data_IF_624773295476
#
_entry.id   IF_624773295476
#
_cell.length_a   1.000
_cell.length_b   1.000
_cell.length_c   1.000
_cell.angle_alpha   90.00
_cell.angle_beta   90.00
_cell.angle_gamma   90.00
#
_symmetry.space_group_name_H-M   'P 1'
#
loop_
_entity.id
_entity.type
_entity.pdbx_description
1 polymer ?
#
# COMPACT_ATOMS: atom_id res chain seq x y z
N UNK A 1 -10.78 -8.88 -22.75
CA UNK A 1 -10.48 -7.38 -23.38
C UNK A 1 -11.21 -6.55 -23.18
N UNK A 2 -12.09 -6.33 -23.69
CA UNK A 2 -13.01 -5.70 -23.98
C UNK A 2 -13.41 -4.91 -22.45
N UNK A 3 -13.65 -6.09 -21.28
CA UNK A 3 -14.28 -5.11 -20.47
C UNK A 3 -13.01 -4.67 -19.26
N UNK A 4 -11.73 -5.09 -19.43
CA UNK A 4 -10.82 -4.65 -18.54
C UNK A 4 -10.37 -3.50 -19.66
N UNK A 5 -10.75 -2.87 -21.00
CA UNK A 5 -10.41 -1.77 -21.49
C UNK A 5 -11.60 -0.57 -20.87
N UNK A 6 -12.71 -1.29 -21.13
CA UNK A 6 -13.48 -0.49 -20.42
C UNK A 6 -13.43 0.33 -19.40
N UNK A 7 -12.64 -0.66 -18.23
CA UNK A 7 -12.67 -0.36 -16.47
C UNK A 7 -11.62 0.63 -16.68
N UNK A 8 -10.35 0.83 -17.54
CA UNK A 8 -9.22 1.45 -17.38
C UNK A 8 -9.49 2.68 -17.80
N UNK A 9 -10.21 2.75 -19.33
CA UNK A 9 -10.80 4.64 -19.77
C UNK A 9 -11.91 5.06 -19.16
N UNK A 10 -12.47 4.24 -18.25
CA UNK A 10 -13.27 5.13 -17.37
C UNK A 10 -12.87 5.44 -15.99
N UNK A 11 -11.40 4.95 -15.78
CA UNK A 11 -10.76 4.97 -14.44
C UNK A 11 -9.91 6.47 -15.05
N UNK A 12 -9.56 6.64 -16.26
CA UNK A 12 -8.86 7.84 -16.53
C UNK A 12 -9.46 8.57 -17.13
N UNK A 13 -10.96 8.55 -17.60
CA UNK A 13 -12.08 9.67 -17.69
C UNK A 13 -12.34 10.31 -16.43
N UNK A 14 -12.22 9.58 -15.35
CA UNK A 14 -12.69 10.13 -14.17
C UNK A 14 -11.35 11.06 -13.22
N UNK A 15 -10.05 9.99 -13.34
CA UNK A 15 -8.67 11.08 -13.22
C UNK A 15 -8.98 12.23 -14.02
N UNK A 16 -9.20 12.35 -15.60
CA UNK A 16 -8.90 13.64 -15.97
C UNK A 16 -9.92 14.57 -15.05
N UNK A 17 -11.08 13.95 -15.10
CA UNK A 17 -12.14 15.31 -14.26
C UNK A 17 -11.38 15.87 -13.26
N UNK A 18 -10.91 15.12 -11.99
CA UNK A 18 -10.19 15.69 -11.27
C UNK A 18 -9.70 16.54 -11.25
N UNK A 19 -8.62 15.98 -12.20
CA UNK A 19 -7.22 17.20 -12.58
C UNK A 19 -7.72 18.49 -12.85
N UNK A 20 -8.73 18.54 -13.89
CA UNK A 20 -9.48 19.75 -14.33
C UNK A 20 -10.57 20.57 -12.92
N UNK A 21 -11.13 19.50 -12.45
CA UNK A 21 -11.59 20.44 -11.17
C UNK A 21 -10.53 21.15 -10.12
N UNK A 22 -9.31 20.36 -10.01
CA UNK A 22 -8.12 21.02 -9.24
C UNK A 22 -7.73 22.41 -9.53
N UNK A 23 -7.83 22.43 -11.28
CA UNK A 23 -7.56 23.58 -12.03
C UNK A 23 -8.05 24.91 -11.36
N UNK A 24 -9.49 24.35 -11.05
CA UNK A 24 -10.68 25.57 -11.60
C UNK A 24 -11.47 25.96 -9.82
N UNK A 25 -10.55 24.70 -8.81
CA UNK A 25 -10.96 24.91 -7.75
C UNK A 25 -10.64 25.99 -6.52
N UNK A 26 -11.38 26.56 -6.25
CA UNK A 26 -11.39 27.78 -5.03
C UNK A 26 -10.73 27.08 -3.70
N UNK A 27 -10.93 25.79 -3.36
CA UNK A 27 -10.72 24.93 -2.05
C UNK A 27 -9.86 23.93 -2.11
N UNK A 28 -9.25 24.02 -0.92
CA UNK A 28 -8.60 22.36 -0.78
C UNK A 28 -9.28 21.09 -0.94
N UNK A 29 -9.03 20.32 -1.65
CA UNK A 29 -9.63 19.42 -2.21
C UNK A 29 -8.76 18.13 -1.34
N UNK A 30 -9.94 16.88 -1.06
CA UNK A 30 -9.03 15.70 -0.73
C UNK A 30 -9.56 15.16 -1.71
N UNK A 31 -8.87 14.26 -2.31
CA UNK A 31 -8.93 13.44 -3.69
C UNK A 31 -8.55 11.43 -3.42
N UNK A 32 -9.80 10.87 -3.11
CA UNK A 32 -9.39 9.23 -2.71
C UNK A 32 -9.81 8.79 -4.39
N UNK A 33 -8.47 7.70 -4.52
CA UNK A 33 -7.74 6.85 -5.80
C UNK A 33 -8.55 5.54 -5.27
N UNK A 34 -8.93 4.43 -5.55
CA UNK A 34 -8.79 3.01 -5.78
C UNK A 34 -8.12 2.55 -6.74
N UNK A 35 -7.46 1.03 -6.54
CA UNK A 35 -6.73 0.69 -7.55
C UNK A 35 -6.08 1.72 -8.62
N UNK A 36 -5.33 2.68 -8.02
CA UNK A 36 -4.34 3.65 -9.21
C UNK A 36 -3.33 2.90 -9.94
N UNK A 37 -4.00 3.08 -11.51
CA UNK A 37 -3.08 2.56 -12.05
C UNK A 37 -3.33 1.02 -12.81
N UNK A 38 -4.78 0.22 -12.35
CA UNK A 38 -5.29 -0.98 -12.59
C UNK A 38 -5.77 -1.18 -13.85
N UNK A 39 -5.52 -2.46 -14.66
CA UNK A 39 -6.22 -2.44 -15.81
C UNK A 39 -5.56 -2.62 -17.13
N UNK A 40 -4.52 -2.18 -17.05
CA UNK A 40 -3.63 -1.83 -18.14
C UNK A 40 -2.57 -2.42 -18.03
N UNK A 41 -1.15 -2.60 -18.64
CA UNK A 41 0.36 -3.45 -18.40
C UNK A 41 0.82 -2.78 -17.20
N UNK A 42 1.52 -3.68 -16.69
CA UNK A 42 1.95 -3.53 -14.97
C UNK A 42 2.97 -2.04 -15.32
N UNK A 43 3.96 -2.21 -16.43
CA UNK A 43 4.73 -1.50 -16.21
C UNK A 43 4.44 0.14 -16.90
N UNK A 44 3.10 0.12 -17.88
CA UNK A 44 2.89 1.49 -18.04
C UNK A 44 1.78 1.86 -17.21
N UNK A 45 0.80 1.08 -16.38
CA UNK A 45 0.51 1.03 -15.27
C UNK A 45 1.07 2.37 -13.95
N UNK A 46 2.18 1.48 -13.39
CA UNK A 46 3.48 2.11 -12.72
C UNK A 46 3.43 3.69 -13.08
N UNK A 47 3.68 3.60 -14.14
CA UNK A 47 4.65 4.98 -14.50
C UNK A 47 3.42 5.94 -14.74
N UNK A 48 1.93 5.26 -15.43
CA UNK A 48 0.97 6.38 -14.87
C UNK A 48 0.84 6.95 -13.73
N UNK A 49 0.46 5.91 -12.92
CA UNK A 49 0.20 6.10 -11.34
C UNK A 49 1.10 7.08 -10.72
N UNK A 50 2.21 6.55 -10.78
CA UNK A 50 3.73 7.55 -10.55
C UNK A 50 3.11 8.81 -10.69
N UNK A 51 3.32 9.21 -12.37
CA UNK A 51 2.86 10.70 -12.84
C UNK A 51 1.37 11.08 -12.45
N UNK A 52 0.45 10.67 -12.39
CA UNK A 52 -0.43 11.11 -11.98
C UNK A 52 -0.58 11.68 -10.21
N UNK A 53 0.41 10.84 -9.65
CA UNK A 53 0.25 10.77 -8.14
C UNK A 53 0.79 12.08 -7.76
N UNK A 54 2.36 12.50 -8.36
CA UNK A 54 3.19 13.43 -8.00
C UNK A 54 2.33 14.32 -8.83
N UNK A 55 1.30 15.13 -9.43
CA UNK A 55 0.90 15.96 -10.18
C UNK A 55 -0.87 15.95 -9.34
N UNK A 56 -1.09 15.37 -8.47
CA UNK A 56 -2.47 15.17 -7.33
C UNK A 56 -1.03 15.85 -5.92
N UNK A 57 -0.02 15.41 -5.73
CA UNK A 57 0.57 15.67 -4.57
C UNK A 57 0.84 17.64 -4.96
N UNK A 58 1.31 18.24 -5.80
CA UNK A 58 1.24 19.29 -6.65
C UNK A 58 -0.43 20.09 -6.43
N UNK A 59 -1.16 19.73 -6.42
CA UNK A 59 -2.65 20.33 -6.89
C UNK A 59 -3.49 20.19 -5.53
N UNK A 60 -3.81 19.17 -5.19
CA UNK A 60 -4.60 18.46 -4.40
C UNK A 60 -3.67 18.69 -2.39
N UNK A 61 -4.89 19.17 -1.24
CA UNK A 61 -4.06 19.40 -0.15
C UNK A 61 -3.56 18.01 0.62
N UNK A 62 -5.06 16.91 -0.11
CA UNK A 62 -4.70 15.74 0.45
C UNK A 62 -4.97 14.38 -0.94
N UNK A 63 -3.56 13.42 -0.99
CA UNK A 63 -4.02 12.33 -1.93
C UNK A 63 -4.39 10.95 -0.66
N UNK A 64 -5.63 10.11 -0.77
CA UNK A 64 -5.36 9.26 -0.53
C UNK A 64 -5.96 7.76 -1.91
N UNK A 65 -4.99 7.19 -2.03
CA UNK A 65 -4.67 6.30 -3.15
C UNK A 65 -4.21 5.10 -2.68
N UNK A 66 -5.10 3.76 -3.08
CA UNK A 66 -4.94 2.20 -2.85
C UNK A 66 -3.66 2.18 -4.33
N UNK A 67 -3.28 0.77 -4.25
CA UNK A 67 -2.74 0.28 -4.93
C UNK A 67 -2.30 -0.67 -4.86
N UNK A 68 -1.79 -2.41 -5.60
CA UNK A 68 -1.13 -3.01 -5.78
C UNK A 68 0.42 -3.02 -6.20
N UNK A 69 0.66 -1.85 -6.68
CA UNK A 69 1.75 -1.99 -7.48
C UNK A 69 2.98 -1.84 -6.48
N UNK A 70 4.03 -2.31 -6.70
CA UNK A 70 4.91 -3.10 -5.39
C UNK A 70 5.94 -1.41 -5.68
N UNK A 71 5.76 -0.94 -6.76
CA UNK A 71 7.06 0.03 -6.90
C UNK A 71 6.79 1.41 -6.63
N UNK A 72 5.52 1.76 -6.67
CA UNK A 72 4.93 2.78 -6.33
C UNK A 72 5.41 2.98 -4.78
N UNK A 73 5.54 1.99 -4.08
CA UNK A 73 6.14 1.75 -2.59
C UNK A 73 7.31 2.80 -2.69
N UNK A 74 8.25 2.56 -3.57
CA UNK A 74 9.70 3.53 -3.68
C UNK A 74 9.08 5.05 -3.39
N UNK A 75 8.19 5.29 -3.75
CA UNK A 75 8.01 7.23 -3.70
C UNK A 75 8.03 7.71 -2.72
N UNK A 76 8.19 7.62 -1.54
CA UNK A 76 7.84 7.85 -0.20
C UNK A 76 9.71 8.03 0.15
N UNK A 77 10.53 7.26 -0.53
CA UNK A 77 12.24 7.66 -0.73
C UNK A 77 12.46 8.54 -1.71
N UNK A 78 11.93 8.71 -2.57
CA UNK A 78 12.40 9.78 -3.35
C UNK A 78 11.64 11.09 -3.46
N UNK A 79 10.42 11.06 -2.62
CA UNK A 79 9.71 12.40 -2.57
C UNK A 79 9.10 12.77 -1.16
N UNK A 80 9.51 13.37 -0.38
CA UNK A 80 9.07 13.52 0.74
C UNK A 80 7.46 14.02 1.27
N UNK A 81 6.59 14.15 0.01
CA UNK A 81 4.97 14.38 -0.03
C UNK A 81 4.51 13.59 -0.08
N UNK A 82 5.12 11.73 -0.42
CA UNK A 82 4.49 10.44 0.06
C UNK A 82 4.87 10.47 1.30
N UNK A 83 3.72 9.43 1.58
CA UNK A 83 3.75 8.47 2.91
C UNK A 83 3.00 7.19 2.44
N UNK A 84 3.65 5.93 2.62
CA UNK A 84 2.93 4.62 2.49
C UNK A 84 2.01 4.52 3.82
N UNK A 85 1.21 3.60 3.56
CA UNK A 85 0.54 3.12 4.67
C UNK A 85 -0.49 1.80 4.12
N UNK A 86 -0.04 0.69 4.75
CA UNK A 86 -0.96 -0.49 5.12
C UNK A 86 -1.60 -1.08 5.97
N UNK A 87 -3.20 -1.82 5.45
CA UNK A 87 -3.33 -2.28 6.63
C UNK A 87 -3.37 -3.71 7.09
N UNK A 88 -3.16 -3.82 8.38
CA UNK A 88 -2.88 -4.51 9.06
C UNK A 88 -3.40 -6.03 8.37
N UNK A 89 -2.82 -7.58 8.54
CA UNK A 89 -3.41 -8.26 8.10
C UNK A 89 -3.52 -9.84 8.95
N UNK A 90 -4.26 -10.02 9.98
CA UNK A 90 -4.33 -11.34 10.83
C UNK A 90 -3.76 -12.68 9.78
N UNK A 91 -2.87 -13.14 9.78
CA UNK A 91 -2.39 -14.46 9.14
C UNK A 91 -3.07 -15.70 9.63
N UNK A 92 -3.71 -15.35 10.88
CA UNK A 92 -4.20 -17.02 11.37
C UNK A 92 -6.05 -16.82 11.30
N UNK A 93 -6.23 -16.06 11.03
CA UNK A 93 -7.62 -15.55 10.53
C UNK A 93 -8.73 -15.27 8.79
N UNK A 94 -7.10 -15.32 8.21
CA UNK A 94 -7.18 -14.89 6.77
C UNK A 94 -7.76 -13.48 7.18
N UNK A 95 -7.76 -12.52 7.51
CA UNK A 95 -8.87 -11.59 7.60
C UNK A 95 -7.91 -9.80 7.56
N UNK A 96 -8.74 -8.83 7.21
CA UNK A 96 -7.67 -7.50 7.47
C UNK A 96 -8.61 -7.15 9.05
N UNK A 97 -7.49 -6.66 9.99
CA UNK A 97 -7.77 -5.96 11.29
C UNK A 97 -8.91 -5.07 10.91
N UNK A 98 -8.53 -4.09 10.18
CA UNK A 98 -8.67 -2.48 9.37
C UNK A 98 -8.11 -1.66 10.20
N UNK A 99 -7.07 -1.66 11.36
CA UNK A 99 -5.89 -1.63 11.45
C UNK A 99 -5.04 -0.80 10.60
N UNK A 100 -4.70 0.90 10.25
CA UNK A 100 -3.89 1.67 9.31
C UNK A 100 -2.29 1.13 9.93
N UNK A 101 -1.51 0.97 9.49
CA UNK A 101 -0.11 0.67 9.49
C UNK A 101 0.55 1.96 9.00
N UNK A 102 0.74 2.37 9.46
CA UNK A 102 1.46 4.12 9.06
C UNK A 102 2.79 4.18 8.94
N UNK A 103 3.37 4.74 7.43
CA UNK A 103 4.89 4.57 7.29
C UNK A 103 5.41 2.94 6.83
N UNK A 104 4.56 2.12 7.06
CA UNK A 104 4.87 0.95 6.38
C UNK A 104 4.39 0.59 5.34
N UNK A 105 4.91 -0.07 4.40
CA UNK A 105 4.22 -0.45 2.84
C UNK A 105 3.43 -1.77 3.15
N UNK A 106 2.62 -2.17 2.74
CA UNK A 106 1.99 -3.81 2.54
C UNK A 106 3.25 -4.72 2.14
N UNK A 107 2.96 -5.96 2.90
CA UNK A 107 3.44 -6.99 1.55
C UNK A 107 2.27 -7.96 1.10
N UNK A 108 2.46 -8.68 0.00
CA UNK A 108 1.65 -9.67 -0.85
C UNK A 108 1.92 -10.73 -0.14
N UNK A 109 0.44 -11.50 0.41
CA UNK A 109 0.46 -12.59 1.35
C UNK A 109 0.07 -13.60 -0.01
N UNK A 110 -0.03 -12.92 -1.09
CA UNK A 110 -0.99 -13.90 -2.09
C UNK A 110 -0.41 -15.86 -1.93
N UNK A 111 1.24 -16.11 -1.62
CA UNK A 111 1.44 -17.58 -1.40
C UNK A 111 0.87 -18.01 -0.28
N UNK A 112 1.35 -17.28 1.03
CA UNK A 112 0.52 -17.96 1.85
C UNK A 112 -0.80 -17.81 2.34
N UNK A 113 -1.88 -16.81 1.39
CA UNK A 113 -3.22 -17.62 1.64
C UNK A 113 -3.55 -18.81 0.87
N UNK A 114 -2.63 -18.69 -0.38
CA UNK A 114 -2.78 -20.00 -1.41
C UNK A 114 -2.58 -21.24 -0.88
N UNK A 115 -1.75 -21.59 0.55
CA UNK A 115 -1.38 -22.44 0.65
C UNK A 115 -2.31 -22.79 1.56
N UNK A 116 -2.81 -22.26 2.57
CA UNK A 116 -3.68 -22.35 3.41
C UNK A 116 -5.17 -22.41 3.37
N UNK A 117 -5.48 -21.96 1.66
CA UNK A 117 -6.45 -22.86 0.91
C UNK A 117 -6.45 -23.94 0.49
N UNK A 118 -5.11 -24.80 0.33
CA UNK A 118 -5.24 -25.57 0.55
C UNK A 118 -4.72 -26.15 -1.37
N UNK A 119 -3.85 -24.75 -1.85
CA UNK A 119 -2.84 -25.18 -2.89
C UNK A 119 -2.13 -26.26 -3.00
N UNK A 120 -1.81 -26.70 -4.37
CA UNK A 120 -0.84 -27.88 -4.14
C UNK A 120 0.60 -27.44 -3.65
N UNK A 121 1.30 -28.52 -3.25
CA UNK A 121 2.81 -27.81 -2.66
C UNK A 121 3.50 -27.77 -2.99
N UNK A 122 3.77 -28.47 -4.85
CA UNK A 122 4.81 -28.31 -5.82
C UNK A 122 4.58 -26.85 -5.98
N UNK A 123 3.38 -27.06 -6.62
CA UNK A 123 2.92 -25.74 -7.32
C UNK A 123 3.13 -24.54 -6.37
N UNK A 124 3.09 -24.51 -5.14
CA UNK A 124 3.43 -23.52 -4.09
C UNK A 124 5.34 -23.28 -4.34
N UNK A 125 5.89 -24.45 -4.32
CA UNK A 125 6.90 -24.76 -4.08
C UNK A 125 7.93 -24.06 -5.18
N UNK A 126 7.42 -23.73 -6.38
CA UNK A 126 7.51 -23.32 -8.02
C UNK A 126 7.07 -22.00 -7.99
N UNK A 127 6.45 -21.93 -7.71
CA UNK A 127 5.79 -20.26 -7.25
C UNK A 127 6.75 -19.15 -6.92
N UNK A 128 7.41 -20.13 -5.36
CA UNK A 128 8.04 -19.17 -4.26
C UNK A 128 10.15 -19.43 -4.84
N UNK A 129 10.09 -20.37 -6.20
CA UNK A 129 11.40 -20.19 -6.45
C UNK A 129 11.59 -18.99 -7.21
N UNK A 130 10.33 -18.90 -8.37
CA UNK A 130 9.83 -18.04 -9.51
C UNK A 130 9.83 -16.55 -8.82
N UNK A 131 9.51 -16.59 -7.80
CA UNK A 131 9.99 -15.15 -6.83
C UNK A 131 11.31 -14.86 -6.52
N UNK A 132 12.34 -14.79 -7.93
CA UNK A 132 13.47 -14.52 -7.77
C UNK A 132 13.99 -13.76 -6.77
N UNK A 133 15.36 -13.23 -6.39
CA UNK A 133 15.59 -12.80 -5.27
C UNK A 133 16.07 -11.49 -5.94
N UNK A 134 15.38 -10.98 -6.47
CA UNK A 134 14.90 -9.72 -6.97
C UNK A 134 15.19 -8.50 -6.07
N UNK A 135 15.33 -7.29 -6.35
CA UNK A 135 15.02 -6.41 -5.22
C UNK A 135 14.43 -6.34 -4.13
N UNK A 136 13.39 -7.17 -4.86
CA UNK A 136 12.14 -6.99 -3.92
C UNK A 136 12.00 -8.27 -2.44
N UNK A 137 12.86 -9.21 -2.49
CA UNK A 137 13.32 -9.55 -1.41
C UNK A 137 14.37 -8.73 -0.44
N UNK A 138 15.23 -8.03 -1.02
CA UNK A 138 15.62 -6.82 -0.06
C UNK A 138 14.56 -5.90 0.71
N UNK A 139 13.95 -5.59 -0.28
CA UNK A 139 12.68 -4.42 0.13
C UNK A 139 12.17 -5.23 1.32
N UNK A 140 11.45 -6.46 1.06
CA UNK A 140 10.05 -7.07 1.77
C UNK A 140 11.11 -7.28 3.10
N UNK A 141 12.57 -7.80 3.03
CA UNK A 141 13.04 -7.79 4.41
C UNK A 141 13.07 -6.89 5.42
N UNK A 142 13.57 -5.53 4.32
CA UNK A 142 13.69 -4.12 5.39
C UNK A 142 12.21 -4.03 5.68
N UNK A 143 10.98 -4.16 4.96
CA UNK A 143 10.09 -3.81 5.36
C UNK A 143 8.97 -5.20 6.39
N UNK A 144 9.54 -6.00 6.50
CA UNK A 144 9.56 -7.15 7.69
C UNK A 144 10.64 -6.14 9.13
N UNK A 145 11.52 -5.58 8.72
CA UNK A 145 12.25 -5.78 10.09
C UNK A 145 11.68 -4.10 10.87
N UNK A 146 11.05 -2.99 9.81
CA UNK A 146 10.45 -1.92 10.40
C UNK A 146 9.33 -2.45 10.97
N UNK A 147 8.15 -3.59 10.47
CA UNK A 147 7.19 -4.05 11.73
C UNK A 147 7.42 -4.12 12.80
N UNK A 148 8.57 -5.25 12.25
CA UNK A 148 8.69 -5.94 13.68
C UNK A 148 9.59 -4.97 15.37
N UNK A 149 10.34 -4.17 14.29
CA UNK A 149 10.87 -2.71 15.62
C UNK A 149 9.54 -2.13 15.51
N UNK A 150 8.38 -1.41 15.08
CA UNK A 150 7.23 -0.96 15.35
C UNK A 150 6.43 -1.82 16.48
N UNK A 151 6.28 -2.81 16.29
CA UNK A 151 5.32 -3.84 17.00
C UNK A 151 6.23 -3.82 18.45
N UNK A 152 7.84 -4.24 18.20
CA UNK A 152 8.70 -3.91 19.88
C UNK A 152 7.96 -2.48 20.35
N UNK A 153 8.48 -1.36 19.73
CA UNK A 153 8.32 -0.13 20.08
C UNK A 153 6.86 0.51 20.53
N UNK A 154 5.59 -0.23 20.21
CA UNK A 154 3.62 -0.17 20.49
C UNK A 154 4.15 -0.93 21.99
N UNK A 155 4.34 -2.26 21.79
CA UNK A 155 4.71 -3.05 22.99
C UNK A 155 5.21 -2.39 23.90
N UNK A 156 6.32 -1.76 24.23
CA UNK A 156 6.96 -0.71 24.69
C UNK A 156 6.80 0.43 25.13
N UNK A 157 5.80 1.08 24.77
CA UNK A 157 4.87 2.03 24.77
C UNK A 157 3.63 1.88 25.52
N UNK A 158 2.95 0.64 25.42
CA UNK A 158 1.90 0.47 26.19
C UNK A 158 2.07 0.04 27.24
N UNK A 159 3.18 -1.09 27.39
CA UNK A 159 3.94 -1.26 29.02
C UNK A 159 4.00 -0.02 29.53
N UNK A 160 5.05 0.69 28.85
CA UNK A 160 5.39 2.49 29.76
C UNK A 160 4.12 3.28 30.36
N UNK A 161 2.71 3.25 29.33
CA UNK A 161 1.95 3.61 29.43
C UNK A 161 1.05 3.06 30.88
N UNK A 162 0.99 1.70 30.84
CA UNK A 162 0.55 0.96 31.91
C UNK A 162 1.34 0.93 33.76
N UNK A 163 2.64 0.94 33.20
CA UNK A 163 3.71 1.89 34.30
C UNK A 163 3.39 3.20 35.04
N UNK A 164 3.53 4.07 33.97
CA UNK A 164 3.27 5.10 34.74
C UNK A 164 1.64 5.56 35.67
N UNK A 165 0.65 4.83 34.39
CA UNK A 165 -0.99 4.89 35.41
C UNK A 165 -0.56 3.95 36.96
N UNK A 166 0.23 3.07 36.65
CA UNK A 166 -0.21 2.53 38.18
C UNK A 166 0.92 3.30 39.28
N UNK A 167 1.81 4.44 38.67
CA UNK A 167 2.28 5.05 39.50
C UNK A 167 2.02 5.92 39.92
N UNK A 168 0.53 6.74 39.47
CA UNK A 168 -0.15 7.70 39.62
C UNK A 168 -1.32 7.30 40.90
N UNK A 169 -1.74 6.31 40.44
CA UNK A 169 -2.53 5.80 41.69
C UNK A 169 -1.80 5.55 42.84
N UNK A 170 -0.93 5.82 43.38
CA UNK A 170 0.34 5.76 44.57
C UNK A 170 0.13 7.05 45.62
#
# INVERSE_FOLDING_TARGET
>A
LQQSLSTFSGHIKRIGRILQALESGPAPALVLLDEVGAGTDPSEGTALATALLKALADRARLTIATTHFGELKALKYNDHRFENASVAFNAETLSPTYELLWGIPGRSNALAIAMRLGLDAGVLDQAQALLAPAAEGEVNTVIQGLEEQRQRQQAAAEDAATLLARTELL
#
